data_IF_575689847894
#
_entry.id   IF_575689847894
#
_cell.length_a   1.000
_cell.length_b   1.000
_cell.length_c   1.000
_cell.angle_alpha   90.00
_cell.angle_beta   90.00
_cell.angle_gamma   90.00
#
_symmetry.space_group_name_H-M   'P 1'
#
loop_
_entity.id
_entity.type
_entity.pdbx_description
1 polymer ?
#
# COMPACT_ATOMS: atom_id res chain seq x y z
N UNK A 1 0.59 -16.50 -45.36
CA UNK A 1 2.14 -16.37 -45.82
C UNK A 1 2.57 -14.74 -45.66
N UNK A 2 2.86 -14.46 -45.17
CA UNK A 2 4.35 -14.41 -44.77
C UNK A 2 4.68 -14.12 -43.76
N UNK A 3 5.66 -15.42 -43.39
CA UNK A 3 6.74 -15.19 -42.24
C UNK A 3 8.14 -14.13 -42.82
N UNK A 4 8.03 -12.86 -41.90
CA UNK A 4 9.40 -12.44 -42.47
C UNK A 4 10.56 -12.99 -41.24
N UNK A 5 11.36 -13.77 -41.42
CA UNK A 5 12.39 -13.67 -40.08
C UNK A 5 13.52 -12.80 -40.74
N UNK A 6 13.65 -11.71 -39.84
CA UNK A 6 13.85 -10.53 -39.86
C UNK A 6 15.31 -11.13 -39.13
N UNK A 7 16.82 -11.69 -39.77
CA UNK A 7 17.64 -12.19 -38.81
C UNK A 7 18.22 -10.85 -38.04
N UNK A 8 18.62 -11.16 -37.39
CA UNK A 8 18.80 -9.48 -36.27
C UNK A 8 20.04 -9.12 -36.68
N UNK A 9 20.51 -7.88 -37.27
CA UNK A 9 21.38 -6.55 -37.41
C UNK A 9 22.41 -7.32 -36.98
N UNK A 10 23.81 -7.38 -38.08
CA UNK A 10 25.26 -7.36 -38.21
C UNK A 10 25.62 -6.84 -36.59
N UNK A 11 25.41 -5.50 -36.61
CA UNK A 11 25.96 -4.88 -34.96
C UNK A 11 25.18 -5.62 -33.89
N UNK A 12 23.78 -5.96 -33.58
CA UNK A 12 23.59 -6.96 -32.69
C UNK A 12 24.20 -8.41 -32.52
N UNK A 13 24.27 -9.04 -33.90
CA UNK A 13 25.55 -10.06 -33.61
C UNK A 13 26.58 -10.08 -33.37
N UNK A 14 27.53 -8.23 -33.41
CA UNK A 14 29.01 -8.16 -32.99
C UNK A 14 28.94 -8.22 -31.24
N UNK A 15 27.60 -7.40 -30.95
CA UNK A 15 27.50 -7.43 -29.43
C UNK A 15 27.33 -8.62 -28.58
N UNK A 16 26.83 -9.41 -29.29
CA UNK A 16 26.53 -10.62 -28.37
C UNK A 16 27.69 -11.05 -28.30
N UNK A 17 28.46 -11.24 -29.48
CA UNK A 17 29.54 -11.99 -29.55
C UNK A 17 31.04 -11.40 -28.88
N UNK A 18 30.60 -10.02 -28.26
CA UNK A 18 31.73 -8.95 -27.66
C UNK A 18 31.32 -9.33 -25.93
N UNK A 19 30.12 -9.64 -25.15
CA UNK A 19 29.68 -10.10 -24.10
C UNK A 19 30.33 -11.63 -24.11
N UNK A 20 30.62 -12.52 -24.82
CA UNK A 20 30.74 -13.93 -24.54
C UNK A 20 32.52 -13.98 -24.57
N UNK A 21 33.25 -12.57 -24.96
CA UNK A 21 34.27 -12.77 -24.82
C UNK A 21 34.59 -12.28 -23.28
N UNK A 22 34.14 -11.25 -22.79
CA UNK A 22 34.02 -10.48 -21.27
C UNK A 22 34.30 -11.72 -19.72
N UNK A 23 34.11 -12.86 -20.31
CA UNK A 23 33.40 -13.94 -18.95
C UNK A 23 35.22 -14.74 -19.11
N UNK A 24 35.37 -14.69 -20.00
CA UNK A 24 36.64 -15.53 -20.03
C UNK A 24 38.38 -15.04 -19.39
N UNK A 25 38.38 -14.10 -18.65
CA UNK A 25 39.38 -13.32 -18.13
C UNK A 25 39.64 -13.44 -16.35
N UNK A 26 40.02 -14.41 -15.54
CA UNK A 26 40.80 -13.99 -14.47
C UNK A 26 40.10 -14.29 -13.24
N UNK A 27 40.75 -15.85 -13.15
CA UNK A 27 40.42 -16.69 -11.58
C UNK A 27 42.20 -15.69 -11.26
N UNK A 28 41.70 -15.36 -9.62
CA UNK A 28 42.74 -14.87 -8.76
C UNK A 28 42.85 -16.33 -7.52
N UNK A 29 44.18 -16.61 -7.70
CA UNK A 29 44.53 -16.99 -6.57
C UNK A 29 44.78 -16.62 -5.29
N UNK A 30 43.63 -18.07 -3.90
CA UNK A 30 43.83 -17.30 -3.13
C UNK A 30 45.11 -17.04 -1.87
N UNK A 31 44.83 -16.29 -1.01
CA UNK A 31 46.00 -16.78 -0.09
C UNK A 31 45.37 -16.88 1.03
N UNK A 32 46.01 -17.97 1.50
CA UNK A 32 46.18 -18.71 2.67
C UNK A 32 46.33 -17.37 4.18
N UNK A 33 45.35 -17.52 4.81
CA UNK A 33 45.33 -16.63 6.24
C UNK A 33 44.36 -17.48 7.34
N UNK A 34 45.41 -18.17 7.83
CA UNK A 34 45.03 -18.15 8.81
C UNK A 34 45.60 -17.11 10.10
N UNK A 35 44.26 -17.19 10.91
CA UNK A 35 44.06 -16.00 12.10
C UNK A 35 42.80 -15.11 12.42
N UNK A 36 42.01 -15.57 11.14
CA UNK A 36 41.06 -14.10 11.68
C UNK A 36 39.92 -15.32 13.10
N UNK A 37 39.56 -14.90 14.49
CA UNK A 37 38.70 -15.16 14.71
C UNK A 37 36.87 -15.47 13.83
N UNK A 38 36.16 -16.16 13.24
CA UNK A 38 35.20 -16.21 12.81
C UNK A 38 34.44 -15.16 13.42
N UNK A 39 33.74 -13.72 13.02
CA UNK A 39 32.34 -13.04 14.17
C UNK A 39 32.13 -13.96 14.33
N UNK A 40 31.22 -14.02 15.14
CA UNK A 40 29.85 -14.13 16.11
C UNK A 40 28.86 -14.64 14.61
N UNK A 41 28.64 -15.75 14.40
CA UNK A 41 27.09 -16.08 13.57
C UNK A 41 26.07 -14.92 13.47
N UNK A 42 25.90 -13.61 14.62
CA UNK A 42 24.92 -12.70 14.73
C UNK A 42 25.60 -11.69 13.60
N UNK A 43 26.87 -11.88 12.74
CA UNK A 43 27.39 -10.96 12.01
C UNK A 43 27.01 -10.43 10.41
N UNK A 44 26.26 -11.49 10.27
CA UNK A 44 25.05 -11.70 8.69
C UNK A 44 23.38 -11.00 8.98
N UNK A 45 23.28 -10.09 10.26
CA UNK A 45 21.75 -10.11 10.70
C UNK A 45 20.98 -9.04 9.75
N UNK A 46 20.27 -10.00 8.73
CA UNK A 46 18.90 -9.87 8.68
C UNK A 46 18.26 -9.33 10.01
N UNK A 47 17.29 -8.22 9.39
CA UNK A 47 16.55 -7.49 10.79
C UNK A 47 16.52 -8.41 11.65
N UNK A 48 16.57 -7.41 13.25
CA UNK A 48 16.33 -8.38 14.09
C UNK A 48 15.04 -8.80 14.88
N UNK A 49 14.05 -8.32 13.75
CA UNK A 49 12.88 -8.45 14.05
C UNK A 49 12.04 -9.60 12.79
N UNK A 50 11.20 -10.89 13.75
CA UNK A 50 10.45 -11.84 12.66
C UNK A 50 9.60 -11.13 11.38
N UNK A 51 9.63 -11.74 10.11
CA UNK A 51 9.39 -11.55 9.13
C UNK A 51 7.88 -11.52 9.38
N UNK A 52 7.21 -12.39 10.10
CA UNK A 52 5.79 -12.67 10.70
C UNK A 52 5.36 -11.38 11.67
N UNK A 53 6.11 -10.81 11.99
CA UNK A 53 5.99 -9.44 12.83
C UNK A 53 6.24 -7.95 12.16
N UNK A 54 6.91 -7.95 10.79
CA UNK A 54 6.23 -7.11 10.07
C UNK A 54 5.35 -7.24 9.09
N UNK A 55 5.37 -8.29 8.98
CA UNK A 55 4.20 -8.34 8.13
C UNK A 55 2.57 -7.88 9.46
N UNK A 56 2.81 -8.09 10.30
CA UNK A 56 1.24 -7.88 11.22
C UNK A 56 1.46 -6.37 11.47
N UNK A 57 2.83 -5.46 11.35
CA UNK A 57 3.12 -4.13 11.83
C UNK A 57 2.82 -3.23 10.30
N UNK A 58 3.06 -4.34 9.23
CA UNK A 58 2.44 -3.53 7.65
C UNK A 58 0.73 -3.59 7.91
N UNK A 59 0.17 -4.54 7.90
CA UNK A 59 -1.30 -4.85 8.27
C UNK A 59 -1.97 -3.70 9.19
N UNK A 60 -0.92 -3.84 10.50
CA UNK A 60 -2.00 -2.79 11.44
C UNK A 60 -1.82 -1.43 10.71
N UNK A 61 -1.01 -0.95 10.28
CA UNK A 61 -0.57 0.37 9.67
C UNK A 61 -1.41 0.62 8.45
N UNK A 62 -2.04 -0.34 7.63
CA UNK A 62 -2.79 -0.41 6.38
C UNK A 62 -4.57 -0.19 7.34
N UNK A 63 -4.79 -0.69 8.17
CA UNK A 63 -6.03 -0.88 8.28
C UNK A 63 -6.41 0.54 9.39
N UNK A 64 -5.18 1.40 9.81
CA UNK A 64 -5.39 2.49 10.40
C UNK A 64 -5.03 3.55 9.41
N UNK A 65 -4.69 3.44 8.30
CA UNK A 65 -4.77 4.62 7.35
C UNK A 65 -6.32 4.39 6.80
N UNK A 66 -6.74 2.86 6.36
CA UNK A 66 -8.08 2.83 6.16
C UNK A 66 -9.37 3.39 6.99
N UNK A 67 -8.85 3.51 7.67
CA UNK A 67 -10.04 4.03 9.41
C UNK A 67 -9.79 5.38 9.11
N UNK A 68 -8.32 5.93 8.96
CA UNK A 68 -8.09 7.51 8.60
C UNK A 68 -8.77 8.51 7.63
N UNK A 69 -9.05 7.26 6.44
CA UNK A 69 -9.49 7.79 5.19
C UNK A 69 -11.01 7.57 5.11
N UNK A 70 -11.77 6.81 5.82
CA UNK A 70 -13.25 6.64 6.02
C UNK A 70 -13.86 8.44 6.61
N UNK A 71 -15.09 8.49 6.41
CA UNK A 71 -15.68 9.46 7.06
C UNK A 71 -15.81 9.44 8.65
N UNK A 72 -15.09 10.45 9.36
CA UNK A 72 -15.22 10.86 10.52
C UNK A 72 -15.94 10.31 11.65
N UNK A 73 -15.40 9.45 12.22
CA UNK A 73 -16.23 9.12 13.78
C UNK A 73 -16.05 8.65 14.80
N UNK A 74 -16.19 8.87 16.05
CA UNK A 74 -15.54 8.18 17.55
C UNK A 74 -15.12 7.34 17.34
N UNK A 75 -15.98 6.16 16.53
CA UNK A 75 -15.84 4.75 16.76
C UNK A 75 -14.14 4.35 15.47
N UNK A 76 -14.26 5.06 14.56
CA UNK A 76 -13.35 5.56 13.55
C UNK A 76 -11.97 5.59 13.94
N UNK A 77 -12.69 6.83 14.72
CA UNK A 77 -10.76 7.53 15.66
C UNK A 77 -10.38 6.07 16.31
N UNK A 78 -11.29 5.87 17.11
CA UNK A 78 -10.92 4.72 18.30
C UNK A 78 -10.47 3.41 17.81
N UNK A 79 -10.96 3.01 16.57
CA UNK A 79 -10.30 1.92 16.01
C UNK A 79 -8.90 1.95 15.20
N UNK A 80 -8.38 3.34 14.74
CA UNK A 80 -7.83 4.04 13.99
C UNK A 80 -6.07 4.17 14.87
N UNK A 81 -6.49 4.80 16.29
CA UNK A 81 -5.52 4.58 17.21
C UNK A 81 -5.10 3.50 17.89
N UNK A 82 -6.28 2.52 17.90
CA UNK A 82 -5.89 1.26 18.51
C UNK A 82 -4.98 0.16 17.89
N UNK A 83 -5.29 0.24 16.31
CA UNK A 83 -4.23 -0.37 15.60
C UNK A 83 -2.97 0.46 15.85
N UNK A 84 -2.59 1.53 15.55
CA UNK A 84 -1.18 2.43 16.09
C UNK A 84 -0.81 1.96 17.17
N UNK A 85 -1.62 1.93 18.58
CA UNK A 85 -1.22 1.10 19.57
C UNK A 85 -1.12 0.19 19.73
N UNK A 86 -1.43 -1.04 18.92
CA UNK A 86 -0.90 -2.51 18.54
C UNK A 86 0.30 -2.62 17.69
N UNK A 87 0.42 -1.71 17.22
CA UNK A 87 1.73 -1.85 15.83
C UNK A 87 2.76 -1.58 16.52
N UNK A 88 2.68 -0.55 17.32
CA UNK A 88 3.61 0.10 18.14
C UNK A 88 4.47 -0.72 19.42
N UNK A 89 3.23 -0.97 20.27
CA UNK A 89 3.71 -2.08 21.19
C UNK A 89 4.26 -3.78 20.63
N UNK A 90 3.83 -4.17 19.32
CA UNK A 90 4.76 -4.76 18.53
C UNK A 90 5.99 -4.66 18.41
N UNK A 91 6.05 -3.28 17.74
CA UNK A 91 7.39 -3.38 17.31
C UNK A 91 8.48 -3.07 18.36
N UNK A 92 7.99 -2.38 19.55
CA UNK A 92 8.76 -2.49 20.82
C UNK A 92 8.65 -3.90 21.24
N UNK A 93 8.03 -4.74 21.00
CA UNK A 93 8.70 -5.93 21.45
C UNK A 93 9.69 -6.48 21.21
N UNK A 94 10.41 -6.38 19.84
CA UNK A 94 11.59 -6.29 19.33
C UNK A 94 12.53 -5.66 19.64
N UNK A 95 12.38 -4.45 20.30
CA UNK A 95 12.97 -3.41 20.36
C UNK A 95 13.11 -2.39 19.16
N UNK A 96 12.20 -2.43 18.36
CA UNK A 96 11.67 -1.55 17.19
C UNK A 96 10.73 -0.42 17.46
N UNK A 97 10.83 1.32 17.07
CA UNK A 97 9.67 2.01 17.26
C UNK A 97 9.88 2.18 15.50
N UNK A 98 8.13 2.26 15.18
CA UNK A 98 7.43 1.85 14.05
C UNK A 98 7.47 3.28 13.25
N UNK A 99 7.43 4.03 12.35
CA UNK A 99 7.30 5.67 11.35
C UNK A 99 6.44 5.07 10.32
N UNK A 100 5.84 5.98 10.17
CA UNK A 100 4.89 6.30 8.52
C UNK A 100 5.73 7.18 7.85
N UNK A 101 6.22 7.32 6.89
CA UNK A 101 6.74 8.40 5.99
C UNK A 101 5.95 8.45 5.13
N UNK A 102 5.38 9.73 5.01
CA UNK A 102 4.02 10.22 4.34
C UNK A 102 4.96 10.43 2.50
N UNK A 103 6.00 10.40 2.23
CA UNK A 103 6.91 11.33 1.12
C UNK A 103 6.76 9.66 0.04
N UNK A 104 6.92 8.56 0.65
CA UNK A 104 6.51 7.47 -0.33
C UNK A 104 6.15 6.20 -0.11
N UNK A 105 5.18 6.64 0.94
CA UNK A 105 4.19 5.68 1.63
C UNK A 105 4.85 4.43 2.45
N UNK A 106 5.43 4.36 3.03
CA UNK A 106 6.60 3.08 3.58
C UNK A 106 6.18 3.39 5.00
N UNK A 107 6.42 2.01 5.49
CA UNK A 107 6.52 2.18 6.96
C UNK A 107 7.84 1.61 6.99
N UNK A 108 8.70 2.27 8.20
CA UNK A 108 10.06 1.77 8.74
C UNK A 108 9.90 1.40 10.03
N UNK A 109 10.44 0.65 10.10
CA UNK A 109 10.85 -0.12 11.94
C UNK A 109 12.40 0.16 12.66
N UNK A 110 12.62 1.22 12.53
CA UNK A 110 13.96 1.61 13.12
C UNK A 110 13.94 0.75 14.47
N UNK A 111 15.35 0.22 14.81
CA UNK A 111 15.87 -0.12 16.23
C UNK A 111 15.85 1.19 17.31
N UNK A 112 15.16 1.34 18.43
CA UNK A 112 14.97 1.92 19.68
C UNK A 112 15.95 1.98 19.55
N UNK A 113 17.45 1.93 19.73
CA UNK A 113 18.28 2.68 20.39
C UNK A 113 19.29 3.65 19.29
N UNK A 114 18.39 3.70 18.52
CA UNK A 114 18.68 5.13 16.81
C UNK A 114 18.17 5.79 17.33
N UNK A 115 16.83 5.93 18.04
CA UNK A 115 15.77 7.25 17.89
C UNK A 115 16.02 7.31 19.67
N UNK A 116 15.11 8.82 19.51
CA UNK A 116 15.54 9.62 20.99
C UNK A 116 14.69 10.93 20.43
N UNK A 117 13.15 10.70 21.33
CA UNK A 117 12.61 11.81 21.26
C UNK A 117 11.85 11.76 19.46
N UNK A 118 11.39 10.55 19.15
CA UNK A 118 11.01 10.91 17.80
C UNK A 118 11.59 10.99 16.41
N UNK A 119 13.16 10.76 16.84
CA UNK A 119 13.63 11.43 15.85
C UNK A 119 15.10 10.48 15.68
N UNK A 120 15.73 10.14 14.35
CA UNK A 120 16.25 9.13 14.34
C UNK A 120 17.69 9.91 14.49
N UNK A 121 18.75 9.35 15.06
CA UNK A 121 20.05 9.79 15.27
C UNK A 121 20.89 8.86 14.58
N UNK A 122 21.43 9.52 13.76
CA UNK A 122 22.41 9.53 12.78
C UNK A 122 23.54 8.98 12.84
N UNK A 123 23.92 9.71 14.32
CA UNK A 123 25.21 9.42 14.69
C UNK A 123 25.20 7.41 16.00
N UNK A 124 24.02 7.44 15.79
CA UNK A 124 24.02 5.88 16.37
C UNK A 124 23.59 4.99 15.67
N UNK A 125 23.40 5.47 13.81
CA UNK A 125 23.12 4.19 13.16
C UNK A 125 24.57 3.59 12.74
N UNK A 126 24.79 1.97 12.83
CA UNK A 126 26.16 1.65 12.78
C UNK A 126 25.74 1.12 11.99
N UNK A 127 24.72 0.22 11.31
CA UNK A 127 24.35 -0.49 10.15
C UNK A 127 22.50 -0.36 9.88
N UNK A 128 22.43 0.65 8.39
CA UNK A 128 21.57 0.57 7.81
C UNK A 128 20.56 -0.37 8.16
N UNK A 129 21.40 -1.72 7.75
CA UNK A 129 20.12 -2.77 6.92
C UNK A 129 19.90 -3.70 8.34
N UNK A 130 19.46 -3.14 9.24
CA UNK A 130 18.82 -3.57 10.43
C UNK A 130 17.54 -2.66 10.45
N UNK A 131 17.26 -1.51 10.02
CA UNK A 131 16.10 -1.17 9.71
C UNK A 131 15.36 -2.02 9.05
N UNK A 132 13.80 -2.00 9.13
CA UNK A 132 13.04 -2.91 8.20
C UNK A 132 12.25 -1.42 7.25
N UNK A 133 12.14 -1.16 5.84
CA UNK A 133 11.06 -0.36 5.27
C UNK A 133 10.45 -1.27 4.19
N UNK A 134 9.23 -1.21 4.33
CA UNK A 134 7.84 -2.00 4.04
C UNK A 134 7.05 -0.78 3.40
N UNK A 135 6.85 -0.65 1.68
CA UNK A 135 5.95 -0.04 1.02
C UNK A 135 4.86 -0.17 1.45
N UNK A 136 3.75 0.95 2.04
CA UNK A 136 2.18 0.42 2.51
C UNK A 136 1.30 0.76 0.89
N UNK A 137 2.41 1.26 -0.11
CA UNK A 137 1.65 1.15 -1.42
C UNK A 137 1.96 0.33 -2.50
N UNK A 138 1.88 -0.33 -3.51
CA UNK A 138 2.43 -0.94 -4.47
C UNK A 138 1.34 -2.43 -4.22
N UNK A 139 2.00 -3.62 -5.33
CA UNK A 139 1.12 -5.26 -5.98
C UNK A 139 0.86 -5.99 -4.78
N UNK A 140 1.58 -5.38 -3.52
CA UNK A 140 1.51 -6.63 -1.91
C UNK A 140 0.14 -7.80 -1.82
N UNK A 141 -0.79 -6.56 -2.16
CA UNK A 141 -2.15 -7.82 -2.01
C UNK A 141 -2.89 -7.89 -2.80
N UNK A 142 -2.82 -9.41 -3.22
CA UNK A 142 -3.78 -9.15 -4.57
C UNK A 142 -5.26 -9.07 -4.65
N UNK A 143 -5.80 -9.39 -3.49
CA UNK A 143 -7.52 -9.29 -3.45
C UNK A 143 -7.62 -7.82 -3.03
N UNK A 144 -6.52 -6.98 -2.60
CA UNK A 144 -7.22 -5.43 -2.34
C UNK A 144 -6.66 -4.65 -4.01
N UNK A 145 -5.60 -5.23 -4.91
CA UNK A 145 -5.37 -5.27 -6.32
C UNK A 145 -6.68 -5.69 -7.45
N UNK A 146 -7.31 -6.40 -7.07
CA UNK A 146 -8.64 -6.47 -8.22
C UNK A 146 -9.80 -5.72 -7.77
N UNK A 147 -9.60 -5.70 -5.94
CA UNK A 147 -11.02 -4.60 -6.08
C UNK A 147 -10.43 -2.94 -6.50
N UNK A 148 -9.11 -2.42 -6.05
CA UNK A 148 -8.89 -1.17 -6.43
C UNK A 148 -9.18 -1.06 -8.46
N UNK A 149 -8.11 -2.62 -9.02
CA UNK A 149 -8.59 -2.50 -10.46
C UNK A 149 -9.83 -2.21 -10.64
N UNK A 150 -10.70 -2.75 -10.51
CA UNK A 150 -11.83 -2.57 -10.42
C UNK A 150 -12.83 -1.42 -10.36
N UNK A 151 -12.69 -0.87 -9.48
CA UNK A 151 -12.69 0.49 -8.74
C UNK A 151 -12.36 1.66 -10.15
N UNK A 152 -11.17 1.28 -9.98
CA UNK A 152 -10.08 2.47 -11.27
C UNK A 152 -10.80 2.47 -12.62
N UNK A 153 -10.84 1.17 -13.03
CA UNK A 153 -11.62 0.96 -14.17
C UNK A 153 -12.78 1.62 -14.47
N UNK A 154 -14.06 1.09 -13.39
CA UNK A 154 -15.31 2.40 -13.37
C UNK A 154 -15.15 3.45 -13.37
N UNK A 155 -14.38 3.77 -12.42
CA UNK A 155 -14.15 5.68 -12.93
C UNK A 155 -13.53 5.78 -14.22
N UNK A 156 -12.94 5.37 -15.18
CA UNK A 156 -12.01 5.79 -16.62
C UNK A 156 -13.47 5.06 -17.12
N UNK A 157 -14.22 4.40 -17.49
CA UNK A 157 -15.69 4.33 -18.12
C UNK A 157 -16.48 5.25 -17.80
N UNK A 158 -16.58 5.65 -16.78
CA UNK A 158 -17.54 6.75 -16.53
C UNK A 158 -16.76 7.96 -17.53
N UNK A 159 -15.90 8.22 -16.92
CA UNK A 159 -15.38 9.56 -17.50
C UNK A 159 -15.28 9.36 -19.02
N UNK A 160 -14.95 7.94 -19.60
CA UNK A 160 -15.52 7.51 -21.05
C UNK A 160 -16.81 8.07 -21.64
N UNK A 161 -17.75 7.81 -20.79
CA UNK A 161 -19.14 7.53 -20.90
C UNK A 161 -19.34 9.80 -21.13
N UNK A 162 -19.06 9.77 -19.87
CA UNK A 162 -19.69 11.46 -19.28
C UNK A 162 -18.83 12.79 -20.14
N UNK A 163 -17.61 12.07 -20.75
CA UNK A 163 -16.05 13.40 -21.41
C UNK A 163 -15.86 13.59 -22.47
N UNK A 164 -14.82 14.09 -23.05
CA UNK A 164 -14.42 14.67 -24.31
C UNK A 164 -13.68 13.17 -24.28
N UNK A 165 -13.13 12.59 -25.44
CA UNK A 165 -12.11 11.54 -25.35
C UNK A 165 -10.70 11.66 -25.03
N UNK A 166 -10.43 12.80 -24.95
CA UNK A 166 -9.22 13.38 -24.18
C UNK A 166 -9.11 12.95 -22.72
N UNK A 167 -10.11 13.60 -22.02
CA UNK A 167 -10.13 13.28 -20.66
C UNK A 167 -10.37 11.79 -20.53
N UNK A 168 -10.87 10.88 -21.37
CA UNK A 168 -11.10 9.72 -21.24
C UNK A 168 -9.87 8.40 -21.70
N UNK A 169 -9.08 9.25 -22.45
CA UNK A 169 -7.40 8.27 -22.20
C UNK A 169 -6.97 8.82 -21.31
N UNK A 170 -6.76 9.97 -20.48
CA UNK A 170 -6.33 9.99 -19.61
C UNK A 170 -6.35 9.14 -18.12
N UNK A 171 -7.84 9.03 -18.16
CA UNK A 171 -8.37 8.29 -17.28
C UNK A 171 -7.92 7.21 -17.59
N UNK A 172 -8.15 6.26 -18.46
CA UNK A 172 -7.38 5.03 -18.80
C UNK A 172 -5.90 4.79 -18.15
N UNK A 173 -5.49 6.02 -18.91
CA UNK A 173 -3.52 5.84 -18.24
C UNK A 173 -3.89 6.36 -16.92
N UNK A 174 -4.42 6.64 -16.17
CA UNK A 174 -4.22 6.80 -14.75
C UNK A 174 -4.96 5.92 -14.17
N UNK A 175 -5.96 5.59 -14.20
CA UNK A 175 -6.21 4.30 -13.78
C UNK A 175 -5.15 3.04 -13.88
N UNK A 176 -4.43 2.94 -14.87
CA UNK A 176 -3.20 1.38 -15.23
C UNK A 176 -2.17 2.22 -14.53
N UNK A 177 -2.16 3.47 -14.20
CA UNK A 177 -0.86 3.81 -13.08
C UNK A 177 -1.31 3.55 -11.87
N UNK A 178 -2.22 4.10 -11.25
CA UNK A 178 -2.82 3.80 -9.92
C UNK A 178 -2.97 2.52 -9.25
N UNK A 179 -3.38 1.83 -9.86
CA UNK A 179 -3.65 0.59 -9.97
C UNK A 179 -2.39 -0.31 -9.70
N UNK A 180 -1.48 -0.33 -11.07
CA UNK A 180 -0.35 -1.22 -10.97
C UNK A 180 1.06 -0.62 -10.18
N UNK A 181 0.70 0.66 -9.86
CA UNK A 181 2.60 1.48 -9.23
C UNK A 181 1.43 1.70 -7.99
N UNK A 182 0.53 2.31 -7.66
CA UNK A 182 0.21 2.17 -5.97
C UNK A 182 -0.66 1.42 -5.46
N UNK A 183 -1.32 0.65 -6.12
CA UNK A 183 -2.63 -0.13 -5.92
C UNK A 183 -3.22 1.19 -4.74
N UNK A 184 -4.19 1.53 -5.18
CA UNK A 184 -4.59 2.64 -4.70
C UNK A 184 -5.83 3.23 -5.90
N UNK A 185 -6.74 3.66 -4.90
CA UNK A 185 -8.26 4.62 -5.56
C UNK A 185 -7.26 5.63 -6.54
N UNK A 186 -8.12 6.30 -7.73
CA UNK A 186 -7.91 7.08 -8.74
C UNK A 186 -8.16 8.24 -8.00
N UNK A 187 -9.15 8.74 -7.26
CA UNK A 187 -8.95 9.76 -6.02
C UNK A 187 -8.30 10.47 -5.17
N UNK A 188 -7.51 8.79 -4.72
CA UNK A 188 -6.29 9.06 -3.32
C UNK A 188 -4.99 9.33 -3.84
N UNK A 189 -5.16 10.74 -4.29
CA UNK A 189 -3.62 10.90 -4.59
C UNK A 189 -3.01 12.35 -4.13
N UNK A 190 -1.66 11.97 -3.75
CA UNK A 190 -1.05 13.28 -3.34
C UNK A 190 -0.46 14.18 -4.28
N UNK A 191 -0.20 15.50 -4.41
CA UNK A 191 0.53 15.98 -5.43
C UNK A 191 1.80 15.95 -6.31
N UNK A 192 2.05 14.75 -5.29
CA UNK A 192 3.52 13.86 -6.21
C UNK A 192 3.20 12.94 -6.97
N UNK A 193 2.45 12.63 -6.55
CA UNK A 193 1.73 11.30 -7.26
C UNK A 193 1.21 11.74 -8.48
N UNK A 194 0.47 12.46 -8.71
CA UNK A 194 0.15 13.23 -9.82
C UNK A 194 1.23 14.10 -10.95
N UNK A 195 1.83 14.69 -10.07
CA UNK A 195 3.17 15.49 -11.04
C UNK A 195 4.04 14.01 -11.26
N UNK A 196 4.35 12.91 -11.05
CA UNK A 196 4.87 11.77 -11.24
C UNK A 196 4.32 10.99 -12.58
N UNK A 197 2.71 11.21 -12.12
CA UNK A 197 1.76 10.61 -13.48
C UNK A 197 2.16 11.59 -14.85
N UNK A 198 2.25 12.95 -14.69
CA UNK A 198 2.27 13.73 -15.65
C UNK A 198 3.44 14.06 -16.22
N UNK A 199 4.63 13.77 -15.70
CA UNK A 199 5.88 14.36 -15.55
C UNK A 199 6.47 12.89 -16.24
N UNK A 200 6.26 11.67 -15.56
CA UNK A 200 6.83 10.33 -16.32
C UNK A 200 5.86 9.09 -16.58
N UNK A 201 5.12 8.83 -15.72
CA UNK A 201 4.60 7.63 -16.14
C UNK A 201 3.73 8.17 -17.62
N UNK A 202 2.65 9.06 -17.90
CA UNK A 202 1.99 9.53 -19.11
C UNK A 202 2.51 9.32 -20.03
N UNK A 203 4.13 10.54 -20.25
CA UNK A 203 5.13 10.10 -21.11
C UNK A 203 5.61 8.83 -21.66
N UNK A 204 5.54 8.52 -20.32
CA UNK A 204 6.34 6.87 -21.06
C UNK A 204 5.98 5.93 -21.76
N UNK A 205 4.25 5.80 -20.73
CA UNK A 205 3.41 4.93 -21.13
C UNK A 205 2.07 5.24 -21.84
N UNK A 206 1.80 6.12 -21.91
CA UNK A 206 0.00 6.60 -22.32
C UNK A 206 0.59 7.34 -23.57
N UNK A 207 1.89 7.72 -24.13
CA UNK A 207 1.95 8.34 -25.52
C UNK A 207 1.13 9.31 -26.03
N UNK A 208 1.03 10.35 -25.38
CA UNK A 208 0.08 11.25 -25.23
C UNK A 208 0.32 12.78 -26.21
N UNK A 209 -1.09 13.09 -26.62
CA UNK A 209 -0.89 14.01 -27.61
C UNK A 209 -0.65 15.25 -27.34
N UNK A 210 -0.14 16.22 -27.54
CA UNK A 210 -0.16 17.37 -27.47
C UNK A 210 -1.00 18.25 -26.89
N UNK A 211 -2.31 18.17 -27.14
CA UNK A 211 -3.48 18.50 -26.57
C UNK A 211 -3.91 17.75 -25.27
N UNK A 212 -3.38 16.43 -25.15
CA UNK A 212 -3.36 15.57 -23.92
C UNK A 212 -2.83 16.12 -22.84
N UNK A 213 -1.53 16.68 -23.00
CA UNK A 213 -0.91 17.24 -22.16
C UNK A 213 -0.85 18.43 -21.89
N UNK A 214 -1.59 19.40 -22.77
CA UNK A 214 -2.25 20.67 -22.11
C UNK A 214 -3.36 21.00 -21.09
N UNK A 215 -4.31 19.79 -21.64
CA UNK A 215 -5.39 19.60 -20.87
C UNK A 215 -4.93 18.25 -19.27
N UNK A 216 -4.10 18.18 -19.21
CA UNK A 216 -3.74 16.67 -18.20
C UNK A 216 -4.19 17.30 -16.51
N UNK A 217 -3.90 18.09 -16.61
CA UNK A 217 -4.31 18.54 -14.95
C UNK A 217 -5.74 18.74 -14.77
N UNK A 218 -6.29 19.08 -16.36
CA UNK A 218 -8.06 19.65 -15.85
C UNK A 218 -8.41 17.92 -15.93
N UNK A 219 -8.03 16.96 -17.18
CA UNK A 219 -8.47 15.70 -16.77
C UNK A 219 -8.10 15.08 -15.71
N UNK A 220 -7.00 15.25 -14.88
CA UNK A 220 -7.49 14.54 -13.41
C UNK A 220 -7.89 15.18 -12.43
N UNK A 221 -8.26 16.50 -12.55
CA UNK A 221 -9.82 17.04 -11.94
C UNK A 221 -11.17 16.84 -12.59
N UNK A 222 -11.34 16.06 -13.41
CA UNK A 222 -12.15 15.50 -14.10
C UNK A 222 -12.61 14.15 -13.40
N UNK A 223 -11.49 12.96 -13.30
CA UNK A 223 -11.62 11.84 -12.56
C UNK A 223 -12.01 12.30 -11.37
N UNK A 224 -11.20 13.13 -10.61
CA UNK A 224 -11.64 12.84 -9.28
C UNK A 224 -12.80 13.05 -8.91
N UNK A 225 -13.32 14.23 -10.09
CA UNK A 225 -14.81 14.86 -9.80
C UNK A 225 -16.06 13.59 -10.15
N UNK A 226 -15.32 12.67 -11.12
CA UNK A 226 -16.25 12.03 -11.87
C UNK A 226 -16.43 10.61 -10.14
N UNK A 227 -14.99 10.15 -10.00
CA UNK A 227 -14.55 9.20 -9.03
C UNK A 227 -15.40 9.52 -7.95
N UNK A 228 -15.53 10.70 -7.26
CA UNK A 228 -16.81 10.69 -6.08
C UNK A 228 -18.63 10.35 -6.42
N UNK A 229 -18.71 10.36 -7.60
CA UNK A 229 -20.06 9.52 -8.11
C UNK A 229 -20.60 8.01 -8.41
N UNK A 230 -18.90 7.51 -8.26
CA UNK A 230 -18.67 6.03 -8.43
C UNK A 230 -18.63 5.52 -6.50
N UNK A 231 -19.25 4.42 -6.46
CA UNK A 231 -19.27 3.80 -5.25
C UNK A 231 -17.50 3.32 -4.97
N UNK A 232 -16.87 3.80 -4.17
CA UNK A 232 -15.80 2.90 -3.85
C UNK A 232 -15.24 1.45 -3.64
N UNK A 233 -14.33 1.34 -3.22
CA UNK A 233 -14.15 -0.16 -2.88
C UNK A 233 -14.36 -0.38 -1.81
N UNK A 234 -15.10 -1.44 -0.82
CA UNK A 234 -15.83 -1.83 -0.39
C UNK A 234 -14.88 -2.21 0.86
N UNK A 235 -14.98 -1.20 1.65
CA UNK A 235 -14.04 -1.23 3.44
C UNK A 235 -14.65 -2.85 3.61
N UNK A 236 -13.35 -3.61 4.12
CA UNK A 236 -14.11 -5.08 4.81
C UNK A 236 -14.64 -4.76 6.21
N UNK A 237 -15.98 -4.89 5.89
CA UNK A 237 -17.17 -4.65 6.95
C UNK A 237 -16.68 -6.19 7.69
N UNK A 238 -15.85 -5.71 8.63
CA UNK A 238 -15.76 -6.32 10.04
C UNK A 238 -16.42 -8.20 9.97
N UNK A 239 -16.13 -9.20 10.35
CA UNK A 239 -17.11 -10.31 10.08
C UNK A 239 -17.72 -10.18 11.49
N UNK A 240 -17.43 -9.15 12.56
CA UNK A 240 -18.14 -9.15 14.06
C UNK A 240 -19.42 -8.59 13.96
N UNK A 241 -20.40 -8.26 12.82
CA UNK A 241 -21.51 -7.68 12.84
C UNK A 241 -22.70 -8.90 12.62
N UNK A 242 -22.43 -9.84 11.86
CA UNK A 242 -23.98 -11.32 11.78
C UNK A 242 -23.69 -11.94 13.50
N UNK A 243 -24.28 -11.09 13.79
CA UNK A 243 -24.64 -11.47 15.13
C UNK A 243 -26.74 -11.50 14.98
N UNK A 244 -27.04 -12.68 14.82
CA UNK A 244 -28.40 -12.64 14.62
C UNK A 244 -29.45 -12.13 15.54
N UNK A 245 -29.91 -10.92 14.91
CA UNK A 245 -30.80 -10.62 15.96
C UNK A 245 -31.96 -11.31 16.98
N UNK A 246 -31.17 -11.14 17.89
CA UNK A 246 -32.33 -12.35 19.04
C UNK A 246 -34.00 -11.64 18.67
N UNK A 247 -34.75 -13.04 18.34
CA UNK A 247 -36.14 -12.73 18.03
C UNK A 247 -36.90 -12.42 19.67
N UNK A 248 -37.75 -11.31 19.19
CA UNK A 248 -38.45 -11.12 20.47
C UNK A 248 -39.64 -12.36 20.24
N UNK A 249 -39.65 -12.68 21.55
CA UNK A 249 -40.60 -14.07 21.67
C UNK A 249 -41.41 -13.12 22.79
N UNK A 250 -42.36 -12.97 22.75
CA UNK A 250 -43.87 -12.64 23.35
C UNK A 250 -44.18 -13.84 23.82
N UNK A 251 -44.16 -13.28 25.57
CA UNK A 251 -44.59 -14.15 26.36
C UNK A 251 -45.85 -13.53 27.19
N UNK A 252 -47.03 -13.63 26.30
CA UNK A 252 -48.39 -13.36 27.25
C UNK A 252 -48.84 -14.41 28.08
N UNK A 253 -48.38 -14.01 28.97
CA UNK A 253 -48.70 -14.88 30.39
C UNK A 253 -50.21 -14.22 31.23
N UNK A 254 -50.91 -13.87 30.93
CA UNK A 254 -52.62 -13.43 32.13
C UNK A 254 -52.65 -14.05 33.22
N UNK A 255 -51.82 -13.41 34.23
CA UNK A 255 -52.37 -13.61 35.88
C UNK A 255 -52.96 -12.59 36.61
N UNK A 256 -53.89 -12.70 36.54
CA UNK A 256 -54.22 -12.06 38.02
C UNK A 256 -54.34 -12.76 39.05
N UNK A 257 -54.61 -12.35 40.21
CA UNK A 257 -55.07 -11.99 40.79
C UNK A 257 -54.81 -11.03 42.39
N UNK A 258 -55.58 -10.11 43.12
CA UNK A 258 -55.00 -9.41 44.13
C UNK A 258 -54.09 -9.79 45.58
N UNK A 259 -54.43 -9.23 46.57
CA UNK A 259 -55.18 -7.85 47.07
C UNK A 259 -54.75 -6.63 47.72
N UNK A 260 -55.64 -5.86 47.53
CA UNK A 260 -55.98 -4.59 48.15
C UNK A 260 -55.18 -4.03 48.96
N UNK A 261 -54.43 -3.18 49.61
CA UNK A 261 -53.50 -2.24 50.78
C UNK A 261 -55.14 -2.12 52.16
N UNK A 262 -54.23 -2.43 53.04
CA UNK A 262 -55.34 -1.67 54.00
C UNK A 262 -54.73 -0.66 54.42
N UNK A 263 -55.25 0.28 54.45
CA UNK A 263 -55.00 1.77 54.96
C UNK A 263 -56.02 2.80 55.89
N UNK A 264 -56.55 2.62 56.80
CA UNK A 264 -57.49 2.89 58.05
C UNK A 264 -58.78 4.46 58.33
N UNK A 265 -59.55 4.34 57.83
CA UNK A 265 -60.81 5.13 58.79
C UNK A 265 -62.12 4.71 58.31
#
# INVERSE_FOLDING_TARGET
MTRTDDEPPEWAKERAREMVAADDDGEPDEPDAEGATAPDPDDERVPDVPVEAVDEAERLTRLAREAESAEPTPEIEQAAEQYRERRDALAAEYGYTARVRDEDDALVLYPDEWMDDGTVQLDRVEDTDRAVEVSLSGPGDADRYREVAAYNEAVAEEVAEREAEVHARTAETFAAFMSNHYVRPVDDTTPETRAEFREEYLVRNGWPTDEQLAVVDESLSVIESIAADVDGPAVDADPASDAPAAADSDDDASAGDGPATDDSA
#
